data_IF_093155299085
#
_entry.id   IF_093155299085
#
_cell.length_a   1.000
_cell.length_b   1.000
_cell.length_c   1.000
_cell.angle_alpha   90.00
_cell.angle_beta   90.00
_cell.angle_gamma   90.00
#
_symmetry.space_group_name_H-M   'P 1'
#
loop_
_entity.id
_entity.type
_entity.pdbx_description
1 polymer ?
#
# COMPACT_ATOMS: atom_id res chain seq x y z
N UNK A 1 -19.04 3.70 -5.97
CA UNK A 1 -18.32 4.08 -4.97
C UNK A 1 -17.94 5.58 -4.67
N UNK A 2 -17.94 6.55 -5.89
CA UNK A 2 -17.58 8.16 -5.43
C UNK A 2 -18.75 8.74 -5.24
N UNK A 3 -19.97 8.28 -5.36
CA UNK A 3 -20.96 9.02 -5.41
C UNK A 3 -21.46 9.00 -3.68
N UNK A 4 -21.02 8.41 -3.33
CA UNK A 4 -20.90 8.48 -1.42
C UNK A 4 -20.03 9.07 -0.92
N UNK A 5 -19.06 10.13 -1.35
CA UNK A 5 -17.97 11.03 -0.85
C UNK A 5 -17.91 12.48 -1.24
N UNK A 6 -17.24 13.22 -0.63
CA UNK A 6 -17.54 14.27 -0.80
C UNK A 6 -16.41 14.59 -1.37
N UNK A 7 -14.98 13.79 -1.04
CA UNK A 7 -13.91 14.26 -0.77
C UNK A 7 -13.19 12.90 -1.35
N UNK A 8 -12.00 12.58 -2.57
CA UNK A 8 -11.42 11.43 -2.80
C UNK A 8 -9.81 12.31 -2.98
N UNK A 9 -8.74 11.57 -1.82
CA UNK A 9 -7.75 11.43 -2.44
C UNK A 9 -6.74 10.25 -2.95
N UNK A 10 -6.17 10.39 -4.08
CA UNK A 10 -5.79 9.88 -4.93
C UNK A 10 -4.31 9.44 -5.36
N UNK A 11 -3.61 8.33 -4.42
CA UNK A 11 -1.98 8.20 -5.31
C UNK A 11 -2.33 7.19 -5.68
N UNK A 12 -2.51 7.70 -7.64
CA UNK A 12 -2.24 7.39 -8.86
C UNK A 12 -0.88 6.15 -8.61
N UNK A 13 -0.01 6.09 -7.94
CA UNK A 13 0.93 4.82 -8.49
C UNK A 13 0.43 3.72 -7.92
N UNK A 14 -0.67 3.87 -7.62
CA UNK A 14 -1.55 2.23 -6.93
C UNK A 14 -2.43 2.11 -8.90
N UNK A 15 -3.14 1.85 -8.24
CA UNK A 15 -4.53 1.34 -9.01
C UNK A 15 -4.98 2.29 -10.37
N UNK A 16 -3.79 3.25 -10.64
CA UNK A 16 -3.91 4.20 -12.19
C UNK A 16 -2.35 3.39 -12.78
N UNK A 17 -1.62 2.62 -12.16
CA UNK A 17 -1.25 2.09 -12.65
C UNK A 17 0.83 2.72 -13.28
N UNK A 18 0.82 3.65 -12.79
CA UNK A 18 1.77 4.92 -12.93
C UNK A 18 2.84 4.97 -11.79
N UNK A 19 3.97 5.26 -12.42
CA UNK A 19 5.55 5.66 -11.51
C UNK A 19 5.24 6.59 -9.93
N UNK A 20 4.54 7.71 -10.59
CA UNK A 20 4.09 8.95 -10.25
C UNK A 20 2.89 9.59 -10.17
N UNK A 21 2.48 10.54 -9.08
CA UNK A 21 1.23 11.47 -9.38
C UNK A 21 -0.22 11.05 -8.62
N UNK A 22 -0.60 11.78 -8.30
CA UNK A 22 -1.88 11.68 -7.71
C UNK A 22 -2.62 12.79 -8.39
N UNK A 23 -3.66 13.12 -7.46
CA UNK A 23 -4.89 14.18 -7.09
C UNK A 23 -6.00 13.98 -5.93
N UNK A 24 -6.29 15.31 -5.65
CA UNK A 24 -7.58 15.30 -4.87
C UNK A 24 -8.62 16.20 -5.98
N UNK A 25 -10.03 14.86 -5.74
CA UNK A 25 -10.96 15.23 -6.62
C UNK A 25 -12.69 15.74 -5.44
N UNK A 26 -13.18 16.80 -5.83
CA UNK A 26 -13.93 17.66 -4.79
C UNK A 26 -15.04 17.18 -5.70
N UNK A 27 -16.44 16.90 -4.79
CA UNK A 27 -18.07 17.28 -5.52
C UNK A 27 -18.53 18.68 -5.40
N UNK A 28 -17.79 19.49 -4.34
CA UNK A 28 -18.52 20.96 -4.46
C UNK A 28 -17.29 21.77 -4.68
N UNK A 29 -18.03 22.70 -5.76
CA UNK A 29 -16.57 23.27 -6.22
C UNK A 29 -16.09 24.84 -5.68
N UNK A 30 -16.47 24.84 -4.19
CA UNK A 30 -16.14 25.65 -3.31
C UNK A 30 -15.17 24.97 -2.41
N UNK A 31 -15.20 23.74 -2.38
CA UNK A 31 -13.91 23.12 -1.59
C UNK A 31 -12.35 23.16 -2.61
N UNK A 32 -12.74 22.66 -3.88
CA UNK A 32 -12.19 23.00 -4.65
C UNK A 32 -11.10 24.00 -5.18
N UNK A 33 -12.19 25.33 -4.61
CA UNK A 33 -11.53 26.50 -4.91
C UNK A 33 -10.60 26.97 -3.45
N UNK A 34 -11.25 26.40 -2.20
CA UNK A 34 -10.32 26.69 -1.19
C UNK A 34 -9.10 25.92 -0.99
N UNK A 35 -9.02 24.84 -1.68
CA UNK A 35 -7.59 24.09 -2.00
C UNK A 35 -6.55 25.26 -2.94
N UNK A 36 -7.08 25.96 -3.94
CA UNK A 36 -5.85 26.34 -4.50
C UNK A 36 -4.66 26.64 -4.07
N UNK A 37 -5.20 27.81 -2.74
CA UNK A 37 -3.75 28.29 -2.25
C UNK A 37 -2.69 27.13 -1.75
N UNK A 38 -3.12 26.05 -1.24
CA UNK A 38 -2.50 25.02 -0.66
C UNK A 38 -1.71 24.48 -1.92
N UNK A 39 -2.47 24.13 -2.87
CA UNK A 39 -2.37 23.35 -3.94
C UNK A 39 -0.47 24.57 -4.57
N UNK A 40 -0.99 25.57 -4.50
CA UNK A 40 0.07 26.76 -5.32
C UNK A 40 1.47 26.90 -4.63
N UNK A 41 1.25 26.44 -3.19
CA UNK A 41 1.99 26.79 -1.75
C UNK A 41 2.66 25.40 -1.78
N UNK A 42 2.28 24.02 -2.26
CA UNK A 42 2.97 22.94 -2.16
C UNK A 42 3.83 21.98 -2.71
N UNK A 43 2.57 22.17 -3.94
CA UNK A 43 2.87 21.03 -5.33
C UNK A 43 2.85 21.84 -6.59
N UNK A 44 1.93 23.03 -6.75
CA UNK A 44 2.36 23.40 -8.03
C UNK A 44 1.74 24.42 -8.87
N UNK A 45 1.01 24.48 -10.03
CA UNK A 45 -0.55 25.13 -10.50
C UNK A 45 -1.10 24.15 -10.45
N UNK A 46 -2.77 24.52 -10.41
CA UNK A 46 -4.07 23.86 -10.44
C UNK A 46 -4.24 23.20 -11.85
N UNK A 47 -3.67 23.34 -12.70
CA UNK A 47 -3.47 22.68 -13.83
C UNK A 47 -2.54 21.06 -14.01
N UNK A 48 -1.49 21.32 -13.15
CA UNK A 48 -0.16 20.59 -13.23
C UNK A 48 0.23 19.81 -12.09
N UNK A 49 0.28 20.70 -10.85
CA UNK A 49 0.22 19.74 -9.43
C UNK A 49 1.25 18.90 -9.52
N UNK A 50 2.19 19.84 -9.59
CA UNK A 50 3.63 19.21 -9.12
C UNK A 50 3.88 18.31 -10.05
N UNK A 51 3.45 17.85 -11.13
CA UNK A 51 3.75 17.08 -12.40
C UNK A 51 3.92 17.24 -13.51
N UNK A 52 4.77 16.33 -14.51
CA UNK A 52 5.26 16.86 -15.62
C UNK A 52 3.96 16.36 -16.45
N UNK A 53 4.12 16.67 -17.53
CA UNK A 53 2.38 16.76 -18.57
C UNK A 53 2.80 15.52 -18.76
N UNK A 54 3.61 14.57 -19.42
CA UNK A 54 3.67 13.33 -19.57
C UNK A 54 2.95 12.37 -18.91
N UNK A 55 3.41 12.62 -17.13
CA UNK A 55 3.01 12.05 -16.30
C UNK A 55 1.70 12.23 -16.12
N UNK A 56 0.92 13.18 -16.07
CA UNK A 56 -0.45 13.36 -16.24
C UNK A 56 -1.36 12.89 -17.25
N UNK A 57 -0.37 12.69 -18.53
CA UNK A 57 -1.11 12.09 -19.67
C UNK A 57 -0.76 10.19 -19.51
N UNK A 58 0.29 9.67 -18.92
CA UNK A 58 0.27 8.05 -18.00
C UNK A 58 -0.83 8.15 -17.36
N UNK A 59 -0.54 8.89 -16.07
CA UNK A 59 -2.90 8.93 -15.12
C UNK A 59 -3.21 8.53 -15.75
N UNK A 60 -3.62 9.55 -16.75
CA UNK A 60 -4.90 9.70 -17.51
C UNK A 60 -5.32 8.24 -17.95
N UNK A 61 -4.26 7.53 -18.50
CA UNK A 61 -4.09 6.56 -19.70
C UNK A 61 -4.34 5.40 -18.54
N UNK A 62 -3.72 5.12 -17.75
CA UNK A 62 -3.30 3.95 -16.38
C UNK A 62 -4.85 3.86 -15.70
N UNK A 63 -5.51 5.43 -15.68
CA UNK A 63 -6.82 5.45 -14.61
C UNK A 63 -8.21 4.42 -15.40
N UNK A 64 -8.05 4.63 -17.15
CA UNK A 64 -8.92 3.93 -18.13
C UNK A 64 -8.29 2.52 -17.62
N UNK A 65 -7.18 1.73 -18.35
CA UNK A 65 -6.69 0.70 -18.03
C UNK A 65 -7.43 0.08 -17.02
N UNK A 66 -7.22 0.57 -15.69
CA UNK A 66 -7.36 -0.19 -14.39
C UNK A 66 -8.81 0.02 -14.41
N UNK A 67 -9.84 0.16 -14.92
CA UNK A 67 -11.17 -0.37 -15.18
C UNK A 67 -11.88 -1.12 -15.85
N UNK A 68 -10.51 -1.92 -16.48
CA UNK A 68 -10.82 -2.88 -17.25
C UNK A 68 -11.13 -4.35 -16.31
N UNK A 69 -12.24 -5.31 -16.64
CA UNK A 69 -12.28 -6.19 -15.82
C UNK A 69 -11.21 -7.40 -16.00
N UNK A 70 -10.56 -7.29 -17.34
CA UNK A 70 -9.83 -8.96 -17.33
C UNK A 70 -8.30 -8.07 -16.60
N UNK A 71 -8.01 -7.18 -16.79
CA UNK A 71 -6.79 -6.51 -16.06
C UNK A 71 -6.91 -6.65 -14.52
N UNK A 72 -7.84 -6.71 -13.49
CA UNK A 72 -8.29 -6.72 -12.36
C UNK A 72 -8.67 -7.85 -11.78
N UNK A 73 -9.10 -8.96 -12.44
CA UNK A 73 -9.41 -9.88 -13.11
C UNK A 73 -7.87 -10.77 -12.29
N UNK A 74 -6.49 -10.79 -13.45
CA UNK A 74 -5.65 -11.16 -13.88
C UNK A 74 -4.75 -10.53 -12.24
N UNK A 75 -5.12 -9.06 -12.26
CA UNK A 75 -4.35 -8.66 -10.96
C UNK A 75 -4.74 -9.29 -9.27
N UNK A 76 -6.00 -9.67 -9.44
CA UNK A 76 -6.51 -9.93 -7.91
C UNK A 76 -5.79 -11.56 -7.74
N UNK A 77 -6.53 -12.32 -9.29
CA UNK A 77 -5.81 -13.72 -9.28
C UNK A 77 -4.54 -13.95 -8.45
N UNK A 78 -3.56 -13.41 -8.99
CA UNK A 78 -2.35 -13.21 -9.07
C UNK A 78 -1.84 -13.24 -7.70
N UNK A 79 -2.77 -12.35 -6.59
CA UNK A 79 -2.18 -12.25 -5.03
C UNK A 79 -3.06 -13.72 -4.71
N UNK A 80 -4.08 -13.80 -4.93
CA UNK A 80 -4.98 -14.83 -4.66
C UNK A 80 -3.95 -16.18 -5.04
N UNK A 81 -3.68 -16.42 -5.56
CA UNK A 81 -2.54 -17.39 -6.45
C UNK A 81 -1.34 -18.08 -4.96
N UNK A 82 -0.59 -16.97 -5.00
CA UNK A 82 0.70 -17.10 -3.97
C UNK A 82 -0.11 -16.93 -2.44
N UNK A 83 -1.40 -16.13 -2.50
CA UNK A 83 -2.47 -16.82 -0.85
C UNK A 83 -2.32 -18.36 -1.09
N UNK A 84 -3.18 -18.83 -2.01
CA UNK A 84 -3.06 -20.30 -1.58
C UNK A 84 -1.58 -21.10 -0.97
N UNK A 85 -0.69 -20.91 -1.99
CA UNK A 85 0.19 -21.48 -2.50
C UNK A 85 1.15 -21.44 -0.49
N UNK A 86 1.52 -20.23 0.26
CA UNK A 86 1.51 -20.12 1.55
C UNK A 86 0.74 -21.04 2.16
N UNK A 87 -0.55 -20.73 2.22
CA UNK A 87 -1.37 -21.64 2.95
C UNK A 87 -1.39 -23.16 2.72
N UNK A 88 -1.22 -23.67 1.57
CA UNK A 88 -1.06 -24.99 0.89
C UNK A 88 0.17 -25.72 2.11
N UNK A 89 1.20 -24.70 1.88
CA UNK A 89 2.76 -25.03 3.20
C UNK A 89 2.48 -25.03 4.05
N UNK A 90 1.16 -24.46 4.56
CA UNK A 90 1.04 -24.45 6.11
C UNK A 90 1.75 -23.00 6.39
N UNK A 91 1.80 -21.82 6.15
CA UNK A 91 2.49 -20.59 6.41
C UNK A 91 1.23 -20.10 6.89
N UNK A 92 1.26 -19.40 7.97
CA UNK A 92 0.16 -18.70 8.70
C UNK A 92 -0.29 -17.01 7.96
N UNK A 93 -1.43 -17.27 7.48
CA UNK A 93 -1.51 -15.73 6.46
C UNK A 93 -2.97 -14.74 6.91
N UNK A 94 -2.56 -13.69 6.52
CA UNK A 94 -4.05 -12.67 7.07
C UNK A 94 -4.82 -13.17 5.86
N UNK A 95 -6.73 -13.97 6.64
CA UNK A 95 -7.65 -14.05 5.46
C UNK A 95 -8.51 -13.24 5.57
N UNK A 96 -9.02 -13.14 4.78
CA UNK A 96 -9.03 -13.43 3.63
C UNK A 96 -7.94 -12.87 2.88
N UNK A 97 -7.42 -13.20 1.57
CA UNK A 97 -6.14 -12.52 1.35
C UNK A 97 -6.86 -11.55 0.68
N UNK A 98 -6.08 -10.44 0.75
CA UNK A 98 -6.11 -9.17 -0.09
C UNK A 98 -5.63 -8.80 -1.49
N UNK A 99 -6.26 -7.70 -2.28
CA UNK A 99 -6.07 -7.40 -3.13
C UNK A 99 -4.64 -7.04 -4.01
N UNK A 100 -4.05 -6.82 -2.80
CA UNK A 100 -2.57 -5.79 -3.40
C UNK A 100 -1.31 -6.59 -2.86
N UNK A 101 -1.47 -7.84 -1.84
CA UNK A 101 -0.35 -8.28 -0.93
C UNK A 101 -0.97 -9.54 -0.65
N UNK A 102 0.02 -10.52 0.28
CA UNK A 102 -0.26 -11.24 0.87
C UNK A 102 0.58 -10.62 3.19
N UNK A 103 0.39 -10.78 3.80
CA UNK A 103 0.19 -10.54 5.00
C UNK A 103 1.01 -12.11 5.63
N UNK A 104 1.75 -12.41 6.17
CA UNK A 104 2.35 -13.34 6.68
C UNK A 104 2.72 -12.95 8.36
N UNK A 105 2.07 -13.86 9.63
CA UNK A 105 1.57 -13.82 10.46
C UNK A 105 3.25 -13.77 11.20
N UNK A 106 3.92 -13.03 11.61
CA UNK A 106 5.14 -13.43 11.96
C UNK A 106 5.12 -13.81 13.50
N UNK A 107 4.36 -13.30 14.11
CA UNK A 107 4.15 -14.37 15.34
C UNK A 107 4.16 -15.57 15.51
N UNK A 108 3.33 -16.13 14.78
CA UNK A 108 2.89 -17.47 14.14
C UNK A 108 3.94 -18.20 13.53
N UNK A 109 4.97 -17.54 12.99
CA UNK A 109 5.84 -18.02 12.15
C UNK A 109 7.46 -18.51 13.33
N UNK A 110 7.46 -17.19 14.08
CA UNK A 110 8.51 -17.02 14.76
C UNK A 110 8.09 -16.79 16.42
N UNK A 111 7.53 -17.93 17.15
CA UNK A 111 6.37 -17.79 18.40
C UNK A 111 7.86 -17.36 19.76
N UNK A 112 9.22 -18.24 19.29
CA UNK A 112 9.92 -18.12 20.50
C UNK A 112 11.03 -16.36 20.33
N UNK A 113 10.54 -16.46 19.78
CA UNK A 113 11.39 -14.85 19.25
C UNK A 113 10.55 -13.81 20.28
N UNK A 114 11.24 -13.43 21.14
CA UNK A 114 10.51 -12.05 21.70
C UNK A 114 10.16 -10.95 20.84
N UNK A 115 8.71 -10.35 21.23
CA UNK A 115 8.12 -8.93 20.55
C UNK A 115 9.18 -7.93 20.54
N UNK A 116 10.43 -7.71 21.34
CA UNK A 116 11.59 -6.39 21.38
C UNK A 116 12.50 -6.95 20.28
N UNK A 117 12.55 -8.32 20.09
CA UNK A 117 13.42 -8.61 18.83
C UNK A 117 12.55 -8.39 17.43
N UNK A 118 11.60 -7.57 16.94
CA UNK A 118 10.92 -7.26 16.32
C UNK A 118 10.68 -8.33 15.30
N UNK A 119 9.94 -9.57 14.98
CA UNK A 119 9.59 -10.84 14.97
C UNK A 119 9.21 -10.65 13.17
N UNK A 120 8.39 -9.79 12.84
CA UNK A 120 8.37 -9.48 11.03
C UNK A 120 9.40 -8.65 10.51
N UNK A 121 9.98 -8.05 11.51
CA UNK A 121 11.59 -7.55 11.10
C UNK A 121 12.55 -8.90 10.39
N UNK A 122 12.55 -9.62 11.62
CA UNK A 122 13.63 -10.38 11.88
C UNK A 122 12.91 -11.34 10.82
N UNK A 123 11.93 -12.13 10.22
CA UNK A 123 11.14 -12.68 9.22
C UNK A 123 11.63 -11.89 8.00
N UNK A 124 11.52 -10.79 7.71
CA UNK A 124 11.29 -10.00 6.28
C UNK A 124 13.38 -10.41 5.82
N UNK A 125 14.15 -9.81 6.79
CA UNK A 125 15.52 -10.25 6.80
C UNK A 125 15.94 -11.48 6.06
N UNK A 126 15.19 -12.73 6.81
CA UNK A 126 15.46 -13.84 7.11
C UNK A 126 15.33 -14.15 5.44
N UNK A 127 14.05 -14.42 4.92
CA UNK A 127 13.25 -14.39 3.47
C UNK A 127 13.97 -13.55 2.70
N UNK A 128 14.96 -12.30 2.97
CA UNK A 128 15.69 -11.80 1.55
C UNK A 128 17.40 -12.55 1.74
N UNK A 129 17.85 -13.10 3.00
CA UNK A 129 18.81 -14.08 2.97
C UNK A 129 18.81 -15.17 2.45
N UNK A 130 17.98 -16.09 2.37
CA UNK A 130 16.98 -16.97 2.04
C UNK A 130 16.90 -16.83 0.84
N UNK A 131 16.17 -16.22 0.20
CA UNK A 131 15.47 -16.25 -1.12
C UNK A 131 15.76 -15.29 -2.32
N UNK A 132 16.30 -13.75 -1.50
CA UNK A 132 16.51 -13.23 -2.07
C UNK A 132 15.25 -12.27 -2.52
N UNK A 133 14.22 -12.32 -2.08
CA UNK A 133 12.83 -11.70 -1.81
C UNK A 133 12.77 -10.26 -0.89
N UNK A 134 12.27 -9.40 -1.57
CA UNK A 134 12.32 -8.27 -0.03
C UNK A 134 10.78 -8.10 0.37
N UNK A 135 10.65 -8.62 1.33
CA UNK A 135 9.28 -7.87 2.13
C UNK A 135 9.65 -6.84 2.87
N UNK A 136 8.24 -6.14 3.56
CA UNK A 136 8.02 -5.29 4.32
C UNK A 136 7.81 -5.46 5.65
N UNK A 137 8.04 -5.62 6.75
CA UNK A 137 7.61 -5.33 8.01
C UNK A 137 6.51 -4.37 8.17
N UNK A 138 5.32 -4.70 9.25
CA UNK A 138 4.05 -4.17 9.27
C UNK A 138 4.03 -4.51 10.63
N UNK A 139 4.38 -4.03 11.49
CA UNK A 139 4.51 -4.65 12.78
C UNK A 139 5.24 -3.07 14.01
N UNK A 140 6.00 -3.43 14.64
CA UNK A 140 6.75 -2.91 15.82
C UNK A 140 7.68 -1.55 15.34
N UNK A 141 7.98 -2.04 14.57
CA UNK A 141 9.03 -1.03 13.56
C UNK A 141 7.99 0.43 13.17
N UNK A 142 6.73 -0.31 12.17
CA UNK A 142 5.94 0.69 11.47
C UNK A 142 5.37 1.43 12.43
N UNK A 143 5.00 0.55 13.62
CA UNK A 143 4.40 1.57 14.27
C UNK A 143 5.05 2.38 15.23
N UNK A 144 6.20 2.97 15.31
CA UNK A 144 6.95 3.74 16.20
C UNK A 144 6.78 3.91 17.56
N UNK A 145 7.66 4.81 17.62
CA UNK A 145 7.71 5.07 19.07
C UNK A 145 6.67 6.31 19.87
N UNK A 146 6.00 5.79 21.19
CA UNK A 146 5.15 6.76 21.37
C UNK A 146 5.59 8.09 22.22
N UNK A 147 5.29 9.14 21.23
CA UNK A 147 5.50 10.19 21.19
C UNK A 147 6.01 11.43 22.65
N UNK A 148 5.44 10.60 23.84
CA UNK A 148 5.21 11.11 24.71
C UNK A 148 6.22 10.45 25.55
N UNK A 149 6.50 9.18 26.05
CA UNK A 149 7.43 8.17 26.84
C UNK A 149 8.72 7.70 25.77
N UNK A 150 8.34 7.95 24.54
CA UNK A 150 9.38 7.02 23.66
C UNK A 150 9.31 5.44 24.04
N UNK A 151 8.48 4.66 24.26
CA UNK A 151 8.23 3.54 24.57
C UNK A 151 8.22 2.88 23.23
N UNK A 152 9.12 1.80 22.69
CA UNK A 152 8.03 1.10 21.45
C UNK A 152 6.53 0.78 21.94
N UNK A 153 6.34 0.87 20.44
CA UNK A 153 4.72 0.60 20.71
C UNK A 153 4.39 -0.88 19.86
N UNK A 154 3.86 -2.03 20.86
CA UNK A 154 3.83 -3.37 20.10
C UNK A 154 2.49 -3.56 19.74
N UNK A 155 2.24 -3.17 18.01
CA UNK A 155 1.20 -3.83 17.95
C UNK A 155 0.25 -5.33 18.03
N UNK A 156 -0.73 -5.59 18.29
CA UNK A 156 -1.63 -6.34 18.17
C UNK A 156 -1.06 -7.24 16.78
N UNK A 157 -1.06 -7.06 15.61
CA UNK A 157 -0.97 -7.64 14.37
C UNK A 157 0.80 -7.00 14.40
N UNK A 158 1.69 -8.51 13.75
CA UNK A 158 2.64 -7.95 13.35
C UNK A 158 3.48 -9.09 11.84
N UNK A 159 3.42 -8.37 10.91
CA UNK A 159 3.19 -9.20 9.51
C UNK A 159 4.30 -8.56 8.71
N UNK A 160 4.85 -9.82 8.26
CA UNK A 160 5.78 -9.85 7.01
C UNK A 160 4.47 -9.45 5.61
N UNK A 161 4.73 -8.18 5.19
CA UNK A 161 3.54 -8.03 3.95
C UNK A 161 4.91 -7.94 3.15
N UNK A 162 4.27 -8.80 1.95
CA UNK A 162 4.68 -9.24 0.73
C UNK A 162 3.66 -8.91 -0.74
N UNK A 163 4.15 -7.17 -0.66
CA UNK A 163 3.66 -6.42 -1.46
C UNK A 163 4.04 -6.96 -2.99
N UNK A 164 2.58 -7.49 -4.19
CA UNK A 164 2.71 -7.33 -5.33
C UNK A 164 3.11 -6.18 -6.48
N UNK A 165 4.08 -5.52 -7.57
CA UNK A 165 3.64 -4.46 -7.72
C UNK A 165 2.46 -4.77 -9.18
N UNK A 166 2.08 -3.60 -9.48
CA UNK A 166 1.21 -3.45 -10.49
C UNK A 166 2.62 -3.41 -11.64
N UNK A 167 1.84 -3.54 -13.14
CA UNK A 167 2.55 -3.56 -14.32
C UNK A 167 3.72 -2.63 -14.30
#
# INVERSE_FOLDING_TARGET
MYQYADLATMSSKKDAIVNIGGFIAFKEESDFQHSWIYEIMFEGFITYGGMAGRDMNALAQGLDESTEFDYLETRIKQIEYLGKRLTEFGIPVQLPYGGHAIFIDAKKCLPHIPKEQYQAQTLAVELYIEAGIRGVEIGTILADRDPETLENRYPELEFLRLAVPRR
#
